data_IF_572595122896
#
_entry.id   IF_572595122896
#
_cell.length_a   1.000
_cell.length_b   1.000
_cell.length_c   1.000
_cell.angle_alpha   90.00
_cell.angle_beta   90.00
_cell.angle_gamma   90.00
#
_symmetry.space_group_name_H-M   'P 1'
#
loop_
_entity.id
_entity.type
_entity.pdbx_description
1 polymer ?
#
# COMPACT_ATOMS: atom_id res chain seq x y z
N UNK A 1 5.41 -16.77 -0.16
CA UNK A 1 5.66 -14.93 -0.49
C UNK A 1 6.80 -14.93 -0.27
N UNK A 2 8.18 -14.46 -0.73
CA UNK A 2 9.10 -13.89 0.00
C UNK A 2 8.95 -12.84 0.40
N UNK A 3 9.49 -12.37 1.51
CA UNK A 3 9.62 -10.90 2.27
C UNK A 3 10.37 -10.63 1.43
N UNK A 4 9.85 -8.72 0.97
CA UNK A 4 10.73 -7.77 -0.18
C UNK A 4 11.44 -7.22 1.58
N UNK A 5 12.89 -7.06 1.00
CA UNK A 5 13.33 -6.04 1.55
C UNK A 5 12.99 -4.47 1.52
N UNK A 6 13.78 -3.59 2.21
CA UNK A 6 12.92 -2.36 2.25
C UNK A 6 13.29 -1.16 1.27
N UNK A 7 14.62 -1.76 0.39
CA UNK A 7 14.95 -0.84 -0.74
C UNK A 7 13.86 -1.48 -1.86
N UNK A 8 13.64 -2.47 -2.25
CA UNK A 8 12.30 -3.35 -3.23
C UNK A 8 11.12 -3.12 -2.56
N UNK A 9 10.71 -3.28 -1.38
CA UNK A 9 9.27 -1.91 -0.53
C UNK A 9 9.14 -0.80 -1.43
N UNK A 10 10.04 0.11 -1.16
CA UNK A 10 9.69 1.44 -1.62
C UNK A 10 9.91 1.70 -2.68
N UNK A 11 10.70 1.11 -3.51
CA UNK A 11 11.06 1.05 -5.16
C UNK A 11 10.02 0.72 -5.77
N UNK A 12 9.11 -0.78 -5.20
CA UNK A 12 7.60 -1.24 -5.66
C UNK A 12 6.76 0.30 -5.45
N UNK A 13 6.77 0.59 -4.03
CA UNK A 13 5.42 1.65 -3.80
C UNK A 13 5.86 3.09 -4.75
N UNK A 14 6.72 3.59 -5.09
CA UNK A 14 7.21 4.78 -6.17
C UNK A 14 6.71 4.27 -7.20
N UNK A 15 6.97 2.92 -7.76
CA UNK A 15 6.32 3.16 -9.09
C UNK A 15 5.25 2.56 -8.92
N UNK A 16 4.25 2.00 -7.89
CA UNK A 16 2.86 2.29 -7.93
C UNK A 16 2.47 3.31 -7.90
N UNK A 17 3.10 4.38 -6.67
CA UNK A 17 2.54 6.02 -7.00
C UNK A 17 2.92 6.53 -8.00
N UNK A 18 3.68 6.27 -8.68
CA UNK A 18 3.98 6.89 -10.05
C UNK A 18 2.94 6.61 -10.93
N UNK A 19 2.69 5.23 -11.37
CA UNK A 19 1.54 5.14 -12.05
C UNK A 19 -0.25 5.34 -11.61
N UNK A 20 0.04 5.91 -10.49
CA UNK A 20 -1.60 6.28 -10.21
C UNK A 20 -1.55 7.59 -10.43
N UNK A 21 -0.30 8.20 -10.43
CA UNK A 21 -0.48 9.81 -10.29
C UNK A 21 -0.59 10.42 -11.87
N UNK A 22 -0.18 8.98 -12.86
CA UNK A 22 -0.28 9.37 -14.30
C UNK A 22 -1.88 9.46 -15.07
N UNK A 23 -2.67 8.52 -14.24
CA UNK A 23 -4.10 8.63 -13.84
C UNK A 23 -5.04 9.39 -13.18
N UNK A 24 -3.82 10.68 -12.70
CA UNK A 24 -4.63 11.88 -12.25
C UNK A 24 -5.13 11.54 -10.98
N UNK A 25 -4.51 10.32 -10.31
CA UNK A 25 -5.08 10.15 -8.96
C UNK A 25 -4.05 10.59 -7.67
N UNK A 26 -4.35 10.44 -6.48
CA UNK A 26 -3.00 10.03 -5.44
C UNK A 26 -3.17 9.17 -4.63
N UNK A 27 -2.32 8.35 -4.22
CA UNK A 27 -2.42 7.27 -3.39
C UNK A 27 -2.67 8.05 -1.51
N UNK A 28 -3.67 7.83 -1.03
CA UNK A 28 -4.36 8.31 -0.20
C UNK A 28 -3.47 8.60 1.16
N UNK A 29 -3.47 8.98 1.77
CA UNK A 29 -2.66 9.17 3.27
C UNK A 29 -2.90 8.30 4.07
N UNK A 30 -2.06 7.23 4.31
CA UNK A 30 -2.35 6.22 4.36
C UNK A 30 -2.39 4.45 4.05
N UNK A 31 -2.32 4.81 2.52
CA UNK A 31 -2.71 3.60 1.73
C UNK A 31 -1.06 2.91 1.69
N UNK A 32 -0.05 4.04 1.82
CA UNK A 32 1.38 3.51 1.85
C UNK A 32 1.74 3.10 3.00
N UNK A 33 1.75 3.59 4.04
CA UNK A 33 2.23 2.68 4.93
C UNK A 33 1.16 1.00 5.33
N UNK A 34 0.21 0.67 5.26
CA UNK A 34 -0.80 -0.41 5.11
C UNK A 34 -0.04 -0.83 3.65
N UNK A 35 0.11 -0.81 2.63
CA UNK A 35 1.00 -1.39 1.27
C UNK A 35 2.68 -1.68 2.23
N UNK A 36 3.27 -0.97 2.86
CA UNK A 36 4.49 -1.42 3.31
C UNK A 36 4.66 -2.70 4.35
N UNK A 37 3.14 -2.56 5.20
CA UNK A 37 2.97 -3.76 5.98
C UNK A 37 2.91 -4.92 5.79
N UNK A 38 1.72 -4.40 3.99
CA UNK A 38 1.56 -6.08 4.05
C UNK A 38 3.00 -6.58 2.96
N UNK A 39 3.98 -5.56 2.37
CA UNK A 39 5.20 -5.65 1.41
C UNK A 39 6.34 -6.71 2.61
N UNK A 40 6.50 -5.85 3.65
CA UNK A 40 7.57 -6.66 4.68
C UNK A 40 6.40 -7.93 5.40
N UNK A 41 5.46 -8.35 5.29
CA UNK A 41 4.89 -9.51 5.81
C UNK A 41 4.72 -9.41 7.06
N UNK A 42 4.53 -7.72 7.82
CA UNK A 42 3.62 -8.04 9.22
C UNK A 42 2.14 -8.07 9.36
N UNK A 43 1.79 -8.25 8.28
CA UNK A 43 0.34 -7.93 8.20
C UNK A 43 -0.35 -9.50 7.24
N UNK A 44 -1.26 -10.03 7.33
CA UNK A 44 -1.76 -10.90 6.30
C UNK A 44 -2.22 -10.21 5.41
N UNK A 45 -2.68 -10.77 4.02
CA UNK A 45 -3.49 -10.95 2.99
C UNK A 45 -4.85 -10.37 3.44
N UNK A 46 -5.35 -11.23 4.27
CA UNK A 46 -7.01 -11.07 5.28
C UNK A 46 -6.86 -9.80 5.83
N UNK A 47 -5.59 -9.13 6.37
CA UNK A 47 -5.71 -7.94 7.12
C UNK A 47 -5.61 -6.76 6.79
N UNK A 48 -4.49 -6.93 5.43
CA UNK A 48 -4.39 -6.06 4.56
C UNK A 48 -5.68 -5.71 4.34
N UNK A 49 -6.85 -6.40 3.25
CA UNK A 49 -7.67 -6.35 2.67
C UNK A 49 -8.97 -5.77 3.64
N UNK A 50 -9.16 -5.72 5.13
CA UNK A 50 -9.58 -5.50 6.05
C UNK A 50 -9.07 -3.78 6.55
N UNK A 51 -7.92 -3.85 6.57
CA UNK A 51 -7.71 -2.55 6.60
C UNK A 51 -7.75 -1.28 5.72
N UNK A 52 -7.68 -2.09 4.23
CA UNK A 52 -8.04 -0.80 3.04
C UNK A 52 -9.19 -1.02 3.09
N UNK A 53 -10.20 -1.77 3.13
CA UNK A 53 -11.74 -1.51 3.58
C UNK A 53 -12.03 -0.49 4.31
N UNK A 54 -11.23 -0.33 5.32
CA UNK A 54 -11.64 0.61 6.74
C UNK A 54 -11.06 1.95 6.11
N UNK A 55 -9.88 2.32 5.58
CA UNK A 55 -9.30 3.35 5.06
C UNK A 55 -10.01 4.19 3.85
N UNK A 56 -11.06 3.34 3.38
CA UNK A 56 -12.04 3.39 2.33
C UNK A 56 -13.63 4.20 3.05
N UNK A 57 -13.71 3.74 4.41
CA UNK A 57 -14.56 3.88 4.55
C UNK A 57 -14.82 5.38 5.26
N UNK A 58 -13.26 6.07 5.54
CA UNK A 58 -13.14 7.10 6.31
C UNK A 58 -13.25 8.50 5.74
N UNK A 59 -13.25 8.05 4.42
CA UNK A 59 -13.63 8.93 3.38
C UNK A 59 -14.42 9.73 3.03
N UNK A 60 -15.85 9.71 3.90
CA UNK A 60 -17.05 9.88 4.04
C UNK A 60 -17.12 10.96 5.44
#
# INVERSE_FOLDING_TARGET
>A
MSKLNEEQIERSIRIAEASINIEGQELQAGARKLIELKLSGQISEKDFLRMATGLAQQEE
#
